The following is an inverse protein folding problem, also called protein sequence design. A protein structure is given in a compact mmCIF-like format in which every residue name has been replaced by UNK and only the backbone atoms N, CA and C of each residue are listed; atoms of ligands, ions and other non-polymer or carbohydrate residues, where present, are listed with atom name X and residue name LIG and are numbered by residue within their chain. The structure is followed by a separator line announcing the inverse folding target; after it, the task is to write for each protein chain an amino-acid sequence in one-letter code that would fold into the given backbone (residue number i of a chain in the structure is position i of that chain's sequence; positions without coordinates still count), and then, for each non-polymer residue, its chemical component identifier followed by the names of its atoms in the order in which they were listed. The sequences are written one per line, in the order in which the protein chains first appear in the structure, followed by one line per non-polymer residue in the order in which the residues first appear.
data_IF_380333400399
#
_entry.id   IF_380333400399
#
_cell.length_a   1.000
_cell.length_b   1.000
_cell.length_c   1.000
_cell.angle_alpha   90.00
_cell.angle_beta   90.00
_cell.angle_gamma   90.00
#
_symmetry.space_group_name_H-M   'P 1'
#
loop_
_entity.id
_entity.type
_entity.pdbx_description
1 polymer ?
#
# COMPACT_ATOMS: atom_id res chain seq x y z
N UNK A 1 0.32 -21.85 21.78
CA UNK A 1 1.08 -21.20 20.62
C UNK A 1 0.91 -21.69 19.43
N UNK A 2 1.29 -22.60 18.71
CA UNK A 2 0.86 -22.86 17.15
C UNK A 2 -0.46 -21.95 16.75
N UNK A 3 -1.75 -22.37 17.44
CA UNK A 3 -2.99 -22.10 17.04
C UNK A 3 -3.31 -20.72 17.27
N UNK A 4 -2.62 -19.66 18.26
CA UNK A 4 -2.87 -18.00 18.06
C UNK A 4 -1.81 -17.12 17.17
N UNK A 5 -0.68 -18.74 16.67
CA UNK A 5 0.11 -17.58 15.29
C UNK A 5 -0.48 -18.01 14.64
N UNK A 6 -1.52 -18.78 13.78
CA UNK A 6 -2.22 -19.31 12.90
C UNK A 6 -2.97 -18.55 12.41
N UNK A 7 -3.74 -17.65 13.50
CA UNK A 7 -4.98 -17.26 13.86
C UNK A 7 -4.53 -15.41 13.57
N UNK A 8 -3.45 -15.26 14.05
CA UNK A 8 -2.91 -14.13 13.79
C UNK A 8 -2.07 -13.98 12.31
N UNK A 9 -1.38 -14.58 11.77
CA UNK A 9 -1.03 -14.55 10.38
C UNK A 9 -2.79 -14.11 9.78
N UNK A 10 -3.13 -15.47 9.75
CA UNK A 10 -4.10 -15.33 8.99
C UNK A 10 -5.21 -14.04 8.90
N UNK A 11 -5.52 -13.54 10.23
CA UNK A 11 -5.94 -12.01 10.52
C UNK A 11 -5.40 -10.77 9.65
N UNK A 12 -4.07 -11.21 9.80
CA UNK A 12 -3.31 -10.30 8.95
C UNK A 12 -3.11 -10.26 7.55
N UNK A 13 -3.25 -11.36 6.35
CA UNK A 13 -3.55 -11.63 5.30
C UNK A 13 -5.16 -11.04 5.08
N UNK A 14 -5.98 -11.43 5.84
CA UNK A 14 -7.40 -10.81 5.79
C UNK A 14 -7.38 -9.57 5.63
N UNK A 15 -6.90 -8.83 7.04
CA UNK A 15 -7.21 -7.51 6.69
C UNK A 15 -6.32 -6.40 5.64
N UNK A 16 -4.82 -7.25 5.50
CA UNK A 16 -4.53 -6.49 4.53
C UNK A 16 -5.14 -6.56 2.91
N UNK A 17 -5.72 -8.20 2.67
CA UNK A 17 -6.61 -8.55 1.76
C UNK A 17 -7.74 -7.45 1.63
N UNK A 18 -8.34 -7.77 2.48
CA UNK A 18 -9.85 -7.06 2.68
C UNK A 18 -9.41 -5.10 2.29
N UNK A 19 -8.68 -4.51 3.23
CA UNK A 19 -7.94 -3.11 3.11
C UNK A 19 -7.68 -2.79 1.48
N UNK A 20 -6.88 -3.73 0.88
CA UNK A 20 -6.14 -3.25 -0.48
C UNK A 20 -7.60 -3.47 -1.45
N UNK A 21 -8.30 -4.76 -1.38
CA UNK A 21 -9.45 -4.53 -2.37
C UNK A 21 -10.80 -3.47 -1.89
N UNK A 22 -11.03 -3.12 -0.90
CA UNK A 22 -11.91 -2.39 -0.17
C UNK A 22 -11.71 -0.90 -1.21
N UNK A 23 -10.32 -0.39 -0.68
CA UNK A 23 -9.88 0.70 -1.45
C UNK A 23 -9.94 0.25 -2.87
N UNK A 24 -9.68 -0.44 -3.66
CA UNK A 24 -9.78 -0.44 -5.24
C UNK A 24 -11.74 -0.48 -5.54
N UNK A 25 -11.84 -1.00 -5.09
CA UNK A 25 -13.84 -1.25 -5.12
C UNK A 25 -14.43 0.36 -4.97
N UNK A 26 -13.98 0.84 -4.09
CA UNK A 26 -14.05 2.60 -4.24
C UNK A 26 -13.65 3.27 -5.03
N UNK A 27 -12.24 2.75 -4.82
CA UNK A 27 -11.74 3.44 -6.32
C UNK A 27 -12.24 3.64 -7.77
N UNK A 28 -12.85 2.41 -7.95
CA UNK A 28 -13.71 2.11 -9.26
C UNK A 28 -15.11 2.50 -9.03
N UNK A 29 -15.35 2.34 -8.30
CA UNK A 29 -17.31 3.13 -7.89
C UNK A 29 -16.94 4.29 -8.64
N UNK A 30 -15.95 5.32 -8.21
CA UNK A 30 -15.35 6.96 -8.23
C UNK A 30 -14.76 7.12 -9.20
N UNK A 31 -14.75 5.97 -10.31
CA UNK A 31 -13.58 6.22 -11.45
C UNK A 31 -14.30 7.39 -12.81
N UNK A 32 -16.08 7.18 -12.54
CA UNK A 32 -16.17 8.42 -13.13
C UNK A 32 -17.02 9.90 -13.11
N UNK A 33 -16.86 9.61 -11.57
CA UNK A 33 -17.31 10.50 -11.22
C UNK A 33 -16.57 12.07 -11.01
N UNK A 34 -16.83 13.28 -10.87
CA UNK A 34 -16.17 14.50 -11.03
C UNK A 34 -15.39 14.88 -9.69
N UNK A 35 -14.56 15.97 -10.09
CA UNK A 35 -13.21 15.85 -8.68
C UNK A 35 -13.94 16.60 -7.51
N UNK A 36 -15.20 16.56 -7.67
CA UNK A 36 -15.74 17.91 -6.63
C UNK A 36 -16.55 15.89 -5.53
N UNK A 37 -16.75 15.25 -6.36
CA UNK A 37 -17.30 14.11 -5.53
C UNK A 37 -16.39 13.19 -5.43
N UNK A 38 -15.37 12.93 -6.06
CA UNK A 38 -14.16 12.25 -5.72
C UNK A 38 -13.46 13.05 -4.16
N UNK A 39 -13.78 14.56 -4.01
CA UNK A 39 -13.18 14.76 -2.62
C UNK A 39 -14.24 14.39 -1.68
N UNK A 40 -15.53 14.57 -2.09
CA UNK A 40 -16.59 14.32 -1.08
C UNK A 40 -15.96 13.04 -0.12
N UNK A 41 -15.96 11.82 -1.43
CA UNK A 41 -15.91 10.72 -0.62
C UNK A 41 -14.57 10.60 0.05
N UNK A 42 -13.44 11.33 0.50
CA UNK A 42 -12.44 11.08 0.90
C UNK A 42 -12.75 12.22 2.04
N UNK A 43 -13.53 13.30 1.67
CA UNK A 43 -13.77 13.86 3.41
C UNK A 43 -14.81 12.65 4.23
N UNK A 44 -15.70 12.31 3.35
CA UNK A 44 -16.54 11.16 4.01
C UNK A 44 -15.69 10.26 4.59
N UNK A 45 -14.38 9.74 3.95
CA UNK A 45 -13.83 8.61 4.70
C UNK A 45 -12.42 8.99 5.99
N UNK A 46 -12.57 10.24 5.96
CA UNK A 46 -11.43 10.83 6.88
C UNK A 46 -11.80 10.35 8.17
N UNK A 47 -13.29 9.97 8.67
CA UNK A 47 -13.57 9.43 10.22
C UNK A 47 -12.13 7.85 10.26
N UNK A 48 -12.06 7.52 9.36
CA UNK A 48 -11.11 5.75 9.53
C UNK A 48 -10.54 6.39 9.27
N UNK A 49 -9.19 7.65 9.14
CA UNK A 49 -8.42 8.02 9.95
C UNK A 49 -8.54 8.23 11.26
N UNK A 50 -9.33 9.20 11.99
CA UNK A 50 -9.25 9.35 13.29
C UNK A 50 -9.71 8.20 14.05
N UNK A 51 -10.56 7.30 13.73
CA UNK A 51 -10.33 6.31 13.86
C UNK A 51 -9.22 5.44 14.20
N UNK A 52 -8.38 5.12 13.02
CA UNK A 52 -6.85 4.79 13.13
C UNK A 52 -6.23 5.19 13.90
N UNK A 53 -5.85 6.53 14.59
CA UNK A 53 -5.40 7.41 15.16
C UNK A 53 -5.86 7.10 16.57
N UNK A 54 -6.63 7.35 16.99
CA UNK A 54 -7.28 7.04 18.04
C UNK A 54 -7.46 5.41 18.44
N UNK A 55 -7.28 4.51 17.79
CA UNK A 55 -7.18 3.02 17.95
C UNK A 55 -5.69 3.09 18.31
N UNK A 56 -4.93 3.78 17.50
CA UNK A 56 -3.35 3.47 18.09
C UNK A 56 -3.14 3.85 19.38
N UNK A 57 -3.94 5.01 19.78
CA UNK A 57 -3.46 5.86 21.18
C UNK A 57 -4.31 5.00 22.16
N UNK A 58 -5.19 4.24 21.98
CA UNK A 58 -5.87 3.38 22.82
C UNK A 58 -5.30 2.29 23.36
N UNK A 59 -4.83 1.42 21.96
CA UNK A 59 -3.86 0.13 21.91
C UNK A 59 -2.39 0.55 23.01
N UNK A 60 -1.86 1.57 22.50
CA UNK A 60 -0.64 2.12 23.31
C UNK A 60 -0.22 1.63 24.33
N UNK A 61 -1.50 1.77 25.28
CA UNK A 61 -1.24 1.05 26.95
C UNK A 61 -1.92 0.13 27.22
N UNK A 62 -2.39 -0.83 26.56
CA UNK A 62 -2.93 -2.02 26.57
C UNK A 62 -2.38 -3.20 26.29
N UNK A 63 -1.31 -3.71 27.13
CA UNK A 63 -0.67 -5.32 26.71
C UNK A 63 -1.62 -6.54 26.74
N UNK A 64 -2.70 -5.99 26.31
CA UNK A 64 -3.26 -7.58 26.03
C UNK A 64 -3.78 -8.05 24.57
N UNK A 65 -4.24 -9.47 24.56
CA UNK A 65 -4.11 -10.16 22.95
C UNK A 65 -4.74 -9.33 21.88
N UNK A 66 -5.74 -8.90 22.68
CA UNK A 66 -6.84 -8.05 21.93
C UNK A 66 -6.31 -6.75 21.13
N UNK A 67 -5.65 -6.10 22.02
CA UNK A 67 -4.70 -4.92 22.19
C UNK A 67 -3.55 -4.86 20.81
N UNK A 68 -3.10 -6.08 20.56
CA UNK A 68 -2.42 -6.50 19.53
C UNK A 68 -3.11 -6.48 18.01
N UNK A 69 -3.66 -6.98 17.79
CA UNK A 69 -4.70 -6.77 16.52
C UNK A 69 -5.16 -5.60 16.39
N UNK A 70 -5.80 -5.06 17.57
CA UNK A 70 -6.45 -3.13 17.42
C UNK A 70 -5.40 -2.48 17.14
N UNK A 71 -4.33 -2.43 17.46
CA UNK A 71 -2.49 -1.49 16.99
C UNK A 71 -2.65 -1.76 15.51
N UNK A 72 -3.07 -3.04 14.97
CA UNK A 72 -2.36 -3.46 14.03
C UNK A 72 -3.63 -2.99 12.74
N UNK A 73 -5.04 -3.26 13.31
CA UNK A 73 -6.14 -2.50 12.63
C UNK A 73 -6.06 -0.69 12.43
N UNK A 74 -5.58 -0.48 13.48
CA UNK A 74 -5.67 0.35 13.63
C UNK A 74 -4.66 1.62 12.84
N UNK A 75 -3.52 1.11 12.53
CA UNK A 75 -2.02 1.46 11.95
C UNK A 75 -2.58 1.33 10.34
N UNK A 76 -3.29 -0.05 9.89
CA UNK A 76 -3.73 -0.13 9.07
C UNK A 76 -5.18 0.44 8.11
N UNK A 77 -5.82 1.23 8.79
CA UNK A 77 -6.65 1.84 8.98
C UNK A 77 -6.28 3.26 8.25
N UNK A 78 -5.25 3.88 9.17
CA UNK A 78 -4.71 5.36 8.74
C UNK A 78 -3.61 5.13 7.59
N UNK A 79 -3.24 3.93 7.25
CA UNK A 79 -2.93 3.97 5.93
C UNK A 79 -3.66 3.67 4.71
N UNK A 80 -4.92 3.12 4.79
CA UNK A 80 -5.69 2.64 4.04
C UNK A 80 -6.45 4.07 3.34
N UNK A 81 -6.64 4.90 4.72
CA UNK A 81 -7.26 6.17 3.96
C UNK A 81 -6.15 7.06 2.76
N UNK A 82 -5.02 7.40 3.72
CA UNK A 82 -3.75 7.61 2.78
C UNK A 82 -3.62 7.14 1.52
N UNK A 83 -3.82 5.61 1.29
CA UNK A 83 -3.85 4.74 -0.09
C UNK A 83 -4.81 5.72 -0.80
N UNK A 84 -6.21 5.50 -0.24
CA UNK A 84 -7.54 5.71 -0.85
C UNK A 84 -7.35 7.15 -1.68
N UNK A 85 -6.87 8.34 -0.39
CA UNK A 85 -6.88 9.55 -0.93
C UNK A 85 -5.86 10.07 -1.73
N UNK A 86 -5.02 9.12 -2.66
CA UNK A 86 -4.02 9.17 -3.28
C UNK A 86 -4.67 8.54 -4.65
N UNK A 87 -5.04 7.47 -4.46
CA UNK A 87 -5.63 6.66 -5.78
C UNK A 87 -6.91 7.17 -5.73
N UNK A 88 -7.44 8.00 -5.38
CA UNK A 88 -9.01 9.20 -5.89
C UNK A 88 -8.48 10.31 -6.84
N UNK A 89 -6.89 10.18 -6.65
CA UNK A 89 -6.46 11.63 -7.09
C UNK A 89 -6.48 12.91 -6.85
N UNK A 90 -7.06 13.02 -5.30
CA UNK A 90 -7.49 14.23 -4.44
C UNK A 90 -6.09 14.23 -3.98
N UNK A 91 -5.02 13.47 -3.23
CA UNK A 91 -3.50 14.08 -2.64
C UNK A 91 -2.65 13.23 -3.74
N UNK A 92 -2.45 14.11 -5.20
CA UNK A 92 -1.33 14.03 -6.37
C UNK A 92 -1.28 15.21 -6.19
N UNK A 93 0.53 14.96 -6.52
CA UNK A 93 1.38 16.69 -6.66
C UNK A 93 1.17 17.04 -7.04
N UNK A 94 1.62 18.79 -7.41
CA UNK A 94 1.27 20.04 -8.26
C UNK A 94 1.60 19.53 -9.77
N UNK A 95 2.51 19.14 -10.21
CA UNK A 95 2.61 17.99 -11.45
C UNK A 95 2.15 17.07 -11.96
N UNK A 96 1.06 17.36 -12.90
CA UNK A 96 0.12 16.32 -13.73
C UNK A 96 0.50 16.82 -15.03
N UNK A 97 1.49 16.77 -15.65
CA UNK A 97 2.06 17.11 -16.70
C UNK A 97 2.52 15.51 -17.42
N UNK A 98 2.69 15.01 -18.70
CA UNK A 98 2.79 14.30 -18.89
C UNK A 98 4.72 14.28 -18.76
N UNK A 99 5.75 13.17 -18.93
CA UNK A 99 7.14 13.40 -18.91
C UNK A 99 7.49 14.14 -20.83
N UNK A 100 8.05 15.38 -20.54
CA UNK A 100 8.83 15.35 -22.14
C UNK A 100 9.96 14.28 -22.22
N UNK A 101 10.06 13.93 -23.76
CA UNK A 101 10.52 13.39 -24.52
C UNK A 101 12.42 13.30 -24.54
N UNK A 102 12.63 14.34 -23.43
CA UNK A 102 14.20 14.03 -23.79
C UNK A 102 14.86 15.20 -22.61
N UNK A 103 14.28 14.73 -21.20
CA UNK A 103 14.72 15.32 -19.86
C UNK A 103 15.88 13.89 -19.42
N UNK A 104 17.00 14.45 -18.62
CA UNK A 104 17.90 13.79 -17.90
C UNK A 104 17.15 12.45 -16.60
N UNK A 105 17.78 11.54 -16.44
CA UNK A 105 16.84 10.59 -15.36
C UNK A 105 17.04 11.02 -13.58
N UNK A 106 17.51 12.59 -13.69
CA UNK A 106 17.65 12.97 -12.58
C UNK A 106 16.49 14.10 -12.27
N UNK A 107 16.06 14.75 -13.79
CA UNK A 107 15.23 15.73 -13.64
C UNK A 107 13.97 14.68 -13.72
N UNK A 108 13.52 13.43 -14.42
CA UNK A 108 12.55 12.97 -14.37
C UNK A 108 12.17 12.47 -13.07
N UNK A 109 13.51 11.81 -12.11
CA UNK A 109 13.10 11.30 -10.89
C UNK A 109 12.54 12.86 -10.03
N UNK A 110 13.30 14.01 -10.02
CA UNK A 110 12.72 14.93 -9.34
C UNK A 110 11.04 15.26 -9.82
N UNK A 111 10.62 15.12 -11.44
CA UNK A 111 9.26 15.27 -11.80
C UNK A 111 8.49 14.08 -11.27
N UNK A 112 8.66 13.05 -10.94
CA UNK A 112 8.31 11.48 -10.83
C UNK A 112 8.00 12.02 -9.15
N UNK A 113 8.84 12.43 -8.44
CA UNK A 113 8.56 12.36 -7.34
C UNK A 113 7.76 13.59 -6.75
N UNK A 114 8.23 14.66 -7.75
CA UNK A 114 6.76 15.86 -7.38
C UNK A 114 5.33 15.41 -7.58
N UNK A 115 5.54 14.45 -8.55
CA UNK A 115 4.23 13.97 -8.49
C UNK A 115 2.94 13.02 -7.79
N UNK A 116 4.38 12.29 -6.28
CA UNK A 116 3.82 11.91 -5.49
C UNK A 116 4.20 12.48 -4.60
N UNK A 117 4.34 13.78 -4.23
CA UNK A 117 5.27 14.80 -3.36
C UNK A 117 4.02 14.98 -2.12
N UNK A 118 2.86 15.16 -2.11
CA UNK A 118 2.22 15.35 -1.27
C UNK A 118 1.32 13.93 -0.72
N UNK A 119 1.30 13.02 -1.30
CA UNK A 119 1.18 11.24 -0.72
C UNK A 119 2.55 10.91 0.20
N UNK A 120 3.90 10.96 -0.20
CA UNK A 120 4.80 10.92 0.63
C UNK A 120 4.55 11.76 1.97
N UNK A 121 4.35 12.91 1.68
CA UNK A 121 4.36 14.39 3.11
C UNK A 121 3.25 13.74 3.76
N UNK A 122 1.97 13.28 3.06
CA UNK A 122 0.89 12.50 3.89
C UNK A 122 1.69 11.53 4.97
N UNK A 123 2.21 10.39 4.58
CA UNK A 123 2.50 9.51 4.61
C UNK A 123 3.24 9.32 5.93
N UNK A 124 4.27 10.83 5.58
CA UNK A 124 5.70 11.41 6.80
C UNK A 124 4.58 11.49 7.95
N UNK A 125 3.97 12.31 7.31
CA UNK A 125 3.08 13.17 8.86
C UNK A 125 2.33 12.39 9.46
N UNK A 126 1.53 11.27 8.83
CA UNK A 126 0.92 10.08 9.86
C UNK A 126 1.83 8.98 10.50
N UNK A 127 3.01 8.71 9.84
CA UNK A 127 3.96 8.10 10.83
C UNK A 127 4.74 8.96 11.98
N UNK A 128 4.95 10.22 11.63
CA UNK A 128 5.51 11.21 12.96
C UNK A 128 4.48 11.14 14.16
N UNK A 129 2.73 11.31 13.59
CA UNK A 129 2.04 11.05 14.42
C UNK A 129 1.77 9.51 15.23
N UNK A 130 2.08 9.00 14.66
CA UNK A 130 1.58 7.48 15.46
C UNK A 130 3.12 7.34 15.97
N UNK A 131 4.34 7.80 15.91
CA UNK A 131 5.69 7.68 16.49
C UNK A 131 5.47 8.86 17.46
N UNK A 132 4.86 9.83 17.76
CA UNK A 132 4.44 10.80 19.06
C UNK A 132 3.44 10.06 19.64
N UNK A 133 2.70 9.57 19.16
CA UNK A 133 1.31 9.16 19.95
C UNK A 133 1.77 7.74 20.70
N UNK A 134 2.84 6.42 20.22
CA UNK A 134 3.56 5.75 20.56
C UNK A 134 4.72 6.14 22.03
N UNK A 135 5.03 7.17 21.78
CA UNK A 135 6.21 7.68 22.49
C UNK A 135 6.19 7.57 23.67
N UNK A 136 6.91 6.07 24.53
CA UNK A 136 7.07 6.39 26.05
C UNK A 136 5.62 5.01 26.19
N UNK A 137 5.11 4.27 25.60
CA UNK A 137 4.14 3.51 25.54
C UNK A 137 4.81 1.88 25.44
N UNK A 138 4.26 1.10 26.04
CA UNK A 138 4.33 -0.39 25.78
C UNK A 138 4.26 -1.40 24.66
N UNK A 139 3.18 -0.63 24.07
CA UNK A 139 3.01 -1.72 23.22
C UNK A 139 3.49 -0.76 21.64
N UNK A 140 4.50 -1.43 20.96
CA UNK A 140 4.94 -0.86 19.94
C UNK A 140 4.46 -0.98 18.80
N UNK A 141 3.69 -2.41 18.45
CA UNK A 141 2.92 -3.31 17.30
C UNK A 141 2.56 -1.98 16.35
N UNK A 142 1.85 -1.09 16.76
CA UNK A 142 1.07 -0.31 15.55
C UNK A 142 1.90 0.50 14.88
N UNK A 143 3.03 0.94 16.01
CA UNK A 143 4.20 1.43 15.58
C UNK A 143 5.19 0.44 14.29
N UNK A 144 5.32 -0.30 14.73
CA UNK A 144 6.12 -1.65 13.84
C UNK A 144 5.39 -1.76 12.53
N UNK A 145 4.48 -1.79 12.40
CA UNK A 145 3.23 -1.84 11.55
C UNK A 145 3.27 -0.85 10.24
N UNK A 146 3.30 0.07 10.74
CA UNK A 146 3.22 1.43 10.17
C UNK A 146 4.54 1.70 9.48
N UNK A 147 5.78 1.73 10.06
CA UNK A 147 7.36 1.49 9.64
C UNK A 147 7.48 0.11 8.24
N UNK A 148 6.50 -1.27 8.90
CA UNK A 148 6.66 -1.83 7.34
C UNK A 148 6.37 -1.67 6.47
N UNK A 149 4.82 -0.94 6.29
CA UNK A 149 3.89 -0.40 5.21
C UNK A 149 4.81 0.75 4.21
N UNK A 150 5.28 1.69 5.62
CA UNK A 150 6.26 2.44 4.86
C UNK A 150 6.93 2.47 4.21
N UNK A 151 8.07 1.66 4.68
CA UNK A 151 9.15 1.47 3.72
C UNK A 151 8.56 0.52 2.49
N UNK A 152 7.78 -0.34 2.54
CA UNK A 152 7.52 -1.07 1.70
C UNK A 152 6.88 -0.49 0.34
N UNK A 153 6.15 0.40 1.27
CA UNK A 153 5.65 1.26 -0.57
C UNK A 153 6.72 2.60 -1.15
N UNK A 154 7.57 2.93 -0.05
CA UNK A 154 8.70 3.69 -0.76
C UNK A 154 9.90 2.36 -1.71
N UNK A 155 9.90 1.24 -1.11
CA UNK A 155 10.78 0.28 -2.08
C UNK A 155 9.80 0.27 -3.04
N UNK A 156 8.45 -0.13 -2.81
CA UNK A 156 7.58 -0.55 -4.28
C UNK A 156 7.50 0.93 -5.56
N UNK A 157 7.46 2.43 -4.92
CA UNK A 157 7.69 3.13 -5.95
C UNK A 157 9.14 3.34 -6.42
N UNK A 158 9.85 3.14 -5.80
CA UNK A 158 11.35 3.35 -5.89
C UNK A 158 11.59 2.11 -7.36
N UNK A 159 11.52 0.75 -6.78
CA UNK A 159 11.22 -0.42 -7.89
C UNK A 159 10.77 0.23 -8.86
N UNK A 160 9.23 0.42 -8.95
CA UNK A 160 8.76 1.09 -10.56
C UNK A 160 9.41 2.21 -10.90
N UNK A 161 10.24 2.86 -10.22
CA UNK A 161 10.81 4.24 -11.38
C UNK A 161 11.65 3.84 -11.84
N UNK A 162 12.90 3.08 -11.08
CA UNK A 162 14.34 2.76 -11.24
C UNK A 162 13.80 1.39 -12.95
N UNK A 163 12.98 0.55 -12.54
CA UNK A 163 11.92 0.09 -13.97
C UNK A 163 11.93 -1.71 -13.43
N UNK A 164 11.23 -2.11 -13.72
CA UNK A 164 10.55 -3.73 -13.36
C UNK A 164 10.22 -4.74 -14.43
N UNK A 165 10.46 -5.90 -14.76
CA UNK A 165 10.08 -6.52 -15.83
C UNK A 165 8.86 -6.16 -16.05
N UNK A 166 7.76 -6.88 -14.72
CA UNK A 166 6.35 -6.42 -15.13
C UNK A 166 5.81 -5.38 -13.98
N UNK A 167 4.64 -4.44 -14.69
CA UNK A 167 3.79 -3.58 -14.10
C UNK A 167 2.56 -3.90 -14.23
N UNK A 168 1.99 -3.83 -12.87
CA UNK A 168 0.64 -4.48 -13.12
C UNK A 168 -0.41 -3.06 -13.52
N UNK A 169 -0.12 -2.87 -14.47
CA UNK A 169 -0.43 -1.11 -15.18
C UNK A 169 -2.67 -1.50 -15.05
N UNK A 170 -3.48 -2.44 -14.60
CA UNK A 170 -4.51 -2.71 -14.14
C UNK A 170 -5.02 -2.28 -12.98
N UNK A 171 -3.65 -2.19 -11.68
CA UNK A 171 -3.82 -1.67 -10.39
C UNK A 171 -3.90 -0.30 -11.05
N UNK A 172 -3.66 0.52 -11.51
CA UNK A 172 -2.77 1.81 -11.53
C UNK A 172 -4.73 2.54 -12.35
N UNK A 173 -5.68 3.59 -11.63
CA UNK A 173 -6.26 3.86 -11.74
C UNK A 173 -6.40 4.55 -13.08
N UNK A 174 -7.44 4.97 -13.94
CA UNK A 174 -7.13 6.00 -15.08
C UNK A 174 -6.50 7.55 -14.28
N UNK A 175 -7.47 8.14 -13.24
CA UNK A 175 -6.53 9.26 -12.81
C UNK A 175 -5.14 9.31 -12.65
N UNK A 176 -4.27 8.58 -12.71
CA UNK A 176 -2.85 8.29 -12.53
C UNK A 176 -2.45 7.25 -13.71
N UNK A 177 -3.04 7.56 -14.81
CA UNK A 177 -2.20 7.37 -16.09
C UNK A 177 -1.37 7.97 -16.43
N UNK A 178 -1.43 9.58 -15.91
CA UNK A 178 -0.33 9.87 -15.99
C UNK A 178 1.09 9.50 -16.07
N UNK A 179 1.33 8.87 -14.37
CA UNK A 179 2.23 8.29 -13.79
C UNK A 179 2.95 7.26 -14.85
N UNK A 180 1.78 6.64 -15.31
CA UNK A 180 2.37 5.33 -16.55
C UNK A 180 3.57 5.66 -17.30
N UNK A 181 3.95 7.03 -18.19
CA UNK A 181 4.32 7.77 -18.61
C UNK A 181 5.60 7.54 -18.35
N UNK A 182 5.73 7.93 -16.90
CA UNK A 182 6.76 8.06 -15.90
C UNK A 182 8.21 6.95 -15.20
N UNK A 183 7.12 5.39 -15.72
CA UNK A 183 7.66 3.79 -15.26
C UNK A 183 8.24 3.71 -16.71
N UNK A 184 9.41 2.66 -16.50
CA UNK A 184 10.43 2.31 -17.27
C UNK A 184 9.98 0.70 -17.24
N UNK A 185 9.85 0.71 -18.30
CA UNK A 185 9.65 -1.22 -18.17
C UNK A 185 11.17 -1.81 -18.54
N UNK A 186 11.75 -1.97 -17.68
CA UNK A 186 13.30 -2.54 -17.62
C UNK A 186 13.82 -3.57 -17.04
N UNK A 187 14.75 -4.55 -17.33
CA UNK A 187 15.55 -5.75 -16.82
C UNK A 187 15.48 -5.45 -15.24
N UNK A 188 15.91 -6.17 -14.47
CA UNK A 188 15.63 -6.18 -12.89
C UNK A 188 17.15 -5.32 -12.80
N UNK A 189 16.62 -4.22 -11.82
CA UNK A 189 17.61 -3.29 -11.17
C UNK A 189 18.35 -3.77 -9.89
N UNK A 190 19.54 -3.21 -10.04
CA UNK A 190 20.07 -3.77 -8.71
C UNK A 190 19.51 -3.27 -7.38
N UNK A 191 18.85 -1.83 -7.31
CA UNK A 191 18.05 -1.55 -6.07
C UNK A 191 16.89 -2.89 -5.57
N UNK A 192 16.44 -3.38 -6.62
CA UNK A 192 15.73 -4.61 -6.22
C UNK A 192 15.66 -5.55 -5.21
N UNK A 193 17.63 -6.33 -5.76
CA UNK A 193 17.87 -7.17 -5.07
C UNK A 193 18.02 -6.61 -3.22
N UNK A 194 18.35 -5.17 -3.13
CA UNK A 194 18.62 -4.65 -1.72
C UNK A 194 17.03 -4.71 -1.23
N UNK A 195 16.41 -4.01 -2.09
CA UNK A 195 14.86 -4.05 -0.83
C UNK A 195 14.41 -5.24 -0.74
N UNK A 196 14.42 -6.67 -1.79
CA UNK A 196 13.84 -7.84 -1.16
C UNK A 196 14.83 -8.27 -0.12
N UNK A 197 16.38 -8.11 0.27
CA UNK A 197 16.83 -7.91 1.01
C UNK A 197 16.74 -7.61 2.58
N UNK A 198 16.55 -6.13 2.32
CA UNK A 198 15.68 -6.02 3.24
C UNK A 198 14.39 -6.49 4.13
N UNK A 199 13.83 -6.46 3.08
CA UNK A 199 12.60 -7.26 3.34
C UNK A 199 12.83 -8.40 4.10
N UNK A 200 13.56 -9.45 3.57
CA UNK A 200 13.31 -10.66 4.11
C UNK A 200 14.33 -10.81 5.23
N UNK A 201 15.43 -9.35 5.57
CA UNK A 201 16.22 -9.40 7.05
C UNK A 201 14.92 -9.22 7.64
N UNK A 202 14.13 -8.15 7.41
CA UNK A 202 13.03 -7.42 8.39
C UNK A 202 12.09 -8.29 9.22
N UNK A 203 11.66 -9.38 7.96
CA UNK A 203 10.86 -10.70 7.88
C UNK A 203 11.26 -11.81 9.07
N UNK A 204 12.79 -11.97 8.95
CA UNK A 204 13.45 -13.03 9.65
C UNK A 204 13.79 -12.88 10.89
N UNK A 205 14.08 -11.35 11.10
CA UNK A 205 13.51 -10.28 12.57
C UNK A 205 12.79 -10.96 13.31
N UNK A 206 11.72 -10.40 12.92
CA UNK A 206 10.33 -10.65 13.11
C UNK A 206 10.21 -12.48 13.81
N UNK A 207 10.65 -13.36 12.99
CA UNK A 207 10.29 -14.69 13.10
C UNK A 207 11.44 -14.67 14.10
N UNK A 208 12.60 -14.41 14.70
CA UNK A 208 13.98 -14.60 15.37
C UNK A 208 13.16 -13.93 16.95
N UNK A 209 12.59 -12.79 16.55
CA UNK A 209 11.94 -11.75 18.24
C UNK A 209 10.54 -13.23 18.63
N UNK A 210 9.78 -13.43 17.17
CA UNK A 210 8.75 -14.54 17.94
C UNK A 210 9.05 -15.99 18.70
N UNK A 211 10.12 -16.54 18.64
CA UNK A 211 10.98 -17.54 19.08
C UNK A 211 11.56 -17.02 20.14
N UNK A 212 11.78 -15.96 20.56
CA UNK A 212 12.41 -15.77 21.83
C UNK A 212 11.67 -14.79 23.29
N UNK A 213 10.38 -14.79 22.75
CA UNK A 213 8.53 -14.09 23.80
C UNK A 213 8.33 -15.24 23.71
N UNK A 214 8.07 -15.40 25.17
CA UNK A 214 7.16 -15.65 25.94
C UNK A 214 5.99 -15.63 25.93
N UNK A 215 5.56 -14.30 26.47
CA UNK A 215 4.25 -13.31 26.52
C UNK A 215 3.19 -13.65 25.07
N UNK A 216 2.03 -14.39 25.27
CA UNK A 216 0.90 -14.32 24.58
C UNK A 216 0.58 -12.95 23.67
N UNK A 217 0.97 -11.89 24.25
CA UNK A 217 0.55 -10.62 23.41
C UNK A 217 1.51 -10.14 22.44
N UNK A 218 2.91 -10.54 22.94
CA UNK A 218 3.83 -10.32 21.81
C UNK A 218 4.01 -11.50 20.83
N UNK A 219 3.71 -12.34 21.11
CA UNK A 219 3.53 -13.73 19.85
C UNK A 219 2.53 -13.92 18.96
N UNK A 220 1.38 -12.64 19.41
CA UNK A 220 0.54 -12.34 18.14
C UNK A 220 1.01 -11.02 17.22
N UNK A 221 2.02 -10.13 18.51
CA UNK A 221 2.23 -8.86 17.89
C UNK A 221 3.04 -8.89 16.36
N UNK A 222 4.46 -10.04 17.33
CA UNK A 222 5.58 -10.60 15.70
C UNK A 222 4.53 -11.22 14.91
N UNK A 223 3.51 -12.03 15.31
CA UNK A 223 3.08 -13.06 14.36
C UNK A 223 2.23 -12.44 13.19
N UNK A 224 1.55 -11.00 13.24
CA UNK A 224 0.83 -10.18 12.43
C UNK A 224 2.35 -9.11 11.95
N UNK A 225 3.31 -8.29 12.36
CA UNK A 225 4.35 -7.87 11.74
C UNK A 225 5.51 -8.48 11.02
N UNK A 226 5.60 -10.18 11.12
CA UNK A 226 6.09 -11.27 10.30
C UNK A 226 4.99 -11.57 8.99
N UNK A 227 3.75 -11.52 9.26
CA UNK A 227 2.70 -12.17 7.99
C UNK A 227 2.41 -10.50 7.52
N UNK A 228 2.58 -9.31 7.90
CA UNK A 228 2.38 -8.19 6.98
C UNK A 228 4.07 -7.63 5.64
N UNK A 229 5.20 -8.56 6.72
CA UNK A 229 6.44 -8.20 6.17
C UNK A 229 6.18 -9.15 5.10
N UNK A 230 6.11 -10.38 5.46
CA UNK A 230 6.04 -11.70 4.72
C UNK A 230 4.94 -11.10 2.91
N UNK A 231 4.02 -10.65 3.21
CA UNK A 231 2.70 -9.99 2.11
C UNK A 231 3.45 -8.58 1.56
N UNK A 232 4.08 -8.18 2.14
CA UNK A 232 4.91 -6.70 1.33
C UNK A 232 6.19 -7.24 0.82
N UNK A 233 7.35 -8.72 1.08
CA UNK A 233 8.08 -9.47 0.19
C UNK A 233 7.36 -10.00 -0.92
N UNK A 234 6.36 -10.74 -1.49
CA UNK A 234 5.63 -11.12 -1.70
C UNK A 234 5.32 -10.29 -2.86
N UNK A 235 4.67 -9.52 -2.47
CA UNK A 235 4.41 -8.12 -3.55
C UNK A 235 5.42 -7.54 -4.38
N UNK A 236 6.85 -7.09 -3.66
CA UNK A 236 8.09 -7.05 -4.22
C UNK A 236 8.36 -8.31 -5.29
N UNK A 237 8.01 -9.85 -4.92
CA UNK A 237 8.48 -10.51 -5.73
C UNK A 237 7.39 -10.15 -7.12
N UNK A 238 6.18 -9.91 -6.85
CA UNK A 238 5.09 -10.25 -8.02
C UNK A 238 5.48 -9.09 -8.89
N UNK A 239 6.30 -8.11 -8.24
CA UNK A 239 6.80 -7.17 -9.76
C UNK A 239 7.40 -8.08 -10.72
N UNK A 240 8.23 -8.89 -9.84
CA UNK A 240 9.22 -9.54 -10.88
C UNK A 240 8.92 -10.66 -11.79
N UNK A 241 8.08 -11.48 -11.17
CA UNK A 241 7.45 -12.82 -11.47
C UNK A 241 6.52 -12.24 -12.38
N UNK A 242 6.25 -13.00 -13.63
CA UNK A 242 5.50 -13.06 -14.91
C UNK A 242 3.82 -13.92 -14.07
N UNK A 243 3.79 -13.25 -12.68
CA UNK A 243 2.16 -14.09 -12.51
C UNK A 243 1.12 -13.02 -12.46
N UNK A 244 -0.11 -13.46 -12.82
CA UNK A 244 -0.91 -12.20 -13.19
C UNK A 244 -1.85 -12.25 -11.87
N UNK A 245 -1.45 -11.49 -11.04
CA UNK A 245 -1.88 -11.60 -10.12
C UNK A 245 -3.04 -10.56 -10.10
N UNK A 246 -3.57 -10.31 -11.29
CA UNK A 246 -5.14 -9.47 -11.41
C UNK A 246 -5.98 -11.00 -11.43
N UNK A 247 -5.75 -12.17 -11.50
CA UNK A 247 -6.70 -13.53 -11.04
C UNK A 247 -6.66 -13.79 -9.64
N UNK A 248 -6.25 -13.20 -8.75
CA UNK A 248 -6.67 -13.01 -7.56
C UNK A 248 -7.75 -11.80 -7.28
N UNK A 249 -7.62 -11.26 -8.19
CA UNK A 249 -8.50 -9.59 -8.16
C UNK A 249 -9.47 -9.94 -8.69
N UNK A 250 -9.27 -10.57 -9.85
CA UNK A 250 -10.62 -10.63 -11.21
C UNK A 250 -11.91 -10.73 -10.73
N UNK A 251 -12.40 -11.10 -9.91
CA UNK A 251 -13.60 -10.67 -9.52
C UNK A 251 -14.16 -8.61 -9.17
N UNK A 252 -13.05 -8.26 -9.40
CA UNK A 252 -13.11 -6.76 -9.01
C UNK A 252 -12.36 -6.25 -10.17
N UNK A 253 -11.71 -6.69 -11.66
CA UNK A 253 -11.18 -5.91 -12.53
C UNK A 253 -12.48 -5.99 -13.24
N UNK A 254 -11.98 -4.99 -14.30
CA UNK A 254 -13.10 -5.26 -15.75
C UNK A 254 -12.96 -6.80 -16.40
N UNK A 255 -14.36 -6.80 -16.90
CA UNK A 255 -14.13 -7.66 -17.93
C UNK A 255 -13.08 -6.79 -19.28
N UNK A 256 -11.96 -7.26 -19.20
CA UNK A 256 -11.27 -7.09 -20.72
C UNK A 256 -12.27 -7.08 -21.88
N UNK A 257 -12.50 -5.19 -22.51
CA UNK A 257 -13.19 -5.22 -23.32
C UNK A 257 -12.87 -5.91 -24.60
N UNK A 258 -13.49 -6.82 -24.73
CA UNK A 258 -13.54 -8.11 -25.95
C UNK A 258 -12.77 -7.23 -27.42
N UNK A 259 -11.71 -7.74 -28.10
CA UNK A 259 -11.56 -6.78 -29.60
C UNK A 259 -12.47 -6.53 -30.37
N UNK A 260 -13.76 -7.03 -29.98
CA UNK A 260 -14.96 -6.96 -30.88
C UNK A 260 -15.82 -5.34 -30.51
N UNK A 261 -15.61 -5.01 -29.25
CA UNK A 261 -15.70 -3.69 -29.09
C UNK A 261 -15.41 -2.53 -29.42
N UNK A 262 -14.20 -2.80 -30.37
CA UNK A 262 -12.83 -1.56 -31.08
C UNK A 262 -14.37 -1.99 -32.29
N UNK A 263 -13.84 -3.01 -32.83
CA UNK A 263 -15.09 -2.75 -34.08
C UNK A 263 -16.34 -2.14 -33.78
N UNK A 264 -17.19 -2.18 -32.89
CA UNK A 264 -18.76 -2.20 -33.04
C UNK A 264 -18.77 -0.80 -33.22
N UNK A 265 -17.50 0.37 -32.57
CA UNK A 265 -17.87 1.31 -32.11
C UNK A 265 -17.74 1.81 -33.87
N UNK A 266 -16.81 1.78 -34.87
CA UNK A 266 -16.51 1.97 -35.72
C UNK A 266 -17.48 2.18 -36.45
N UNK A 267 -18.59 1.12 -36.26
CA UNK A 267 -19.34 0.61 -37.45
C UNK A 267 -20.41 1.42 -38.07
N UNK A 268 -20.90 2.11 -36.50
CA UNK A 268 -22.17 2.72 -36.26
C UNK A 268 -21.83 4.53 -36.32
N UNK A 269 -20.60 5.04 -36.70
CA UNK A 269 -20.04 6.12 -37.13
C UNK A 269 -20.37 6.50 -38.64
N UNK A 270 -21.12 6.16 -39.21
CA UNK A 270 -21.39 6.58 -41.17
C UNK A 270 -22.94 6.47 -40.77
#
# INVERSE_FOLDING_TARGET
MAGSIFIAMLAAVFFWWFSTGSILLVVRLTENFSRLSKLKICIMSSPILLVGLWGVWTTSSNLTDVGSYLAFISALLVWAWIELTFLTGVITGPNKLDCPNNITFFEKFIRAWGTLAYHEISLLAALGAILYLGYGQENHFGIWTFIILYFARIFAKLNLFLGVPHINVEFIPQTLSHLKSYFKISKLNWFFSISVTLLTLATVCWVERLFAVQNSFEIIGFSLLFAISLMALLEHWFMVLPIPDARLWRWMLPKTKSKQDYLSEDYNGL
#
